data_IF_469106050971
#
_entry.id   IF_469106050971
#
_cell.length_a   1.000
_cell.length_b   1.000
_cell.length_c   1.000
_cell.angle_alpha   90.00
_cell.angle_beta   90.00
_cell.angle_gamma   90.00
#
_symmetry.space_group_name_H-M   'P 1'
#
loop_
_entity.id
_entity.type
_entity.pdbx_description
1 polymer ?
#
# COMPACT_ATOMS: atom_id res chain seq x y z
N UNK A 1 13.14 5.58 4.81
CA UNK A 1 14.17 5.83 5.58
C UNK A 1 12.58 5.95 7.07
N UNK A 2 13.40 5.12 7.93
CA UNK A 2 11.62 5.07 9.34
C UNK A 2 13.23 5.89 10.32
N UNK A 3 11.49 6.93 10.89
CA UNK A 3 12.12 7.81 12.15
C UNK A 3 11.23 7.26 13.51
N UNK A 4 11.41 7.45 14.73
CA UNK A 4 10.95 8.06 15.68
C UNK A 4 10.55 9.20 15.61
N UNK A 5 9.33 9.76 16.17
CA UNK A 5 8.95 10.95 16.29
C UNK A 5 8.92 10.58 18.36
N UNK A 6 9.50 11.87 18.80
CA UNK A 6 8.85 11.89 19.91
C UNK A 6 9.28 13.53 20.75
N UNK A 7 8.56 14.08 21.34
CA UNK A 7 8.93 15.89 21.60
C UNK A 7 9.41 16.87 20.75
N UNK A 8 9.03 16.82 19.16
CA UNK A 8 9.56 17.75 18.39
C UNK A 8 11.08 17.11 18.18
N UNK A 9 11.45 16.03 18.07
CA UNK A 9 12.87 15.15 17.82
C UNK A 9 12.23 14.05 16.96
N UNK A 10 13.21 13.83 15.78
CA UNK A 10 13.50 12.86 14.99
C UNK A 10 14.56 12.00 15.49
N UNK A 11 14.74 10.31 15.16
CA UNK A 11 15.46 9.60 15.42
C UNK A 11 15.05 8.66 14.43
N UNK A 12 16.32 8.41 13.76
CA UNK A 12 16.58 7.30 12.48
C UNK A 12 16.56 6.21 12.97
N UNK A 13 16.14 5.05 12.91
CA UNK A 13 15.85 3.66 13.18
C UNK A 13 16.55 2.55 12.37
N UNK A 14 16.32 2.91 10.83
CA UNK A 14 16.51 2.03 9.98
C UNK A 14 15.97 2.51 8.20
N UNK A 15 16.86 1.78 7.51
CA UNK A 15 16.57 1.89 5.78
C UNK A 15 16.15 0.81 5.29
N UNK A 16 15.24 0.60 4.50
CA UNK A 16 14.76 -0.48 3.92
C UNK A 16 15.22 -0.05 2.10
N UNK A 17 16.34 -0.74 1.98
CA UNK A 17 16.80 -0.99 0.52
C UNK A 17 15.73 -1.59 -0.87
N UNK A 18 14.81 -1.39 -0.42
CA UNK A 18 13.63 -1.93 -1.31
C UNK A 18 11.89 -1.28 -1.25
N UNK A 19 11.05 -1.48 -2.29
CA UNK A 19 9.90 -0.80 -2.30
C UNK A 19 9.50 -1.57 -1.05
N UNK A 20 8.59 -0.26 -0.31
CA UNK A 20 7.54 -0.94 0.46
C UNK A 20 6.02 -1.58 0.59
N UNK A 21 5.56 -1.87 1.15
CA UNK A 21 4.29 -2.72 0.91
C UNK A 21 3.38 -1.14 0.67
N UNK A 22 3.64 -0.31 1.36
CA UNK A 22 3.02 0.98 1.90
C UNK A 22 2.69 1.69 0.88
N UNK A 23 3.72 1.77 0.05
CA UNK A 23 4.00 2.68 -1.53
C UNK A 23 2.46 3.40 -2.24
N UNK A 24 1.84 2.78 -2.49
CA UNK A 24 0.41 3.40 -2.61
C UNK A 24 0.17 4.34 -2.13
N UNK A 25 -0.08 4.54 -0.81
CA UNK A 25 -0.49 6.30 -0.03
C UNK A 25 0.64 6.97 -0.91
N UNK A 26 1.79 6.52 -1.46
CA UNK A 26 2.83 8.11 -1.45
C UNK A 26 2.15 8.27 -3.22
N UNK A 27 2.27 7.11 -3.73
CA UNK A 27 1.56 7.40 -5.24
C UNK A 27 0.72 7.58 -5.39
N UNK A 28 -0.39 8.09 -4.60
CA UNK A 28 -1.80 8.18 -5.04
C UNK A 28 -1.82 9.76 -4.15
N UNK A 29 -0.80 10.28 -3.12
CA UNK A 29 -0.86 11.64 -3.23
C UNK A 29 -0.20 12.83 -3.73
N UNK A 30 1.31 11.61 -4.38
CA UNK A 30 2.37 12.41 -4.99
C UNK A 30 1.76 12.35 -7.17
N UNK A 31 0.84 11.54 -6.99
CA UNK A 31 0.69 11.00 -8.90
C UNK A 31 2.29 10.50 -9.16
N UNK A 32 3.32 10.06 -8.96
CA UNK A 32 4.15 9.04 -9.21
C UNK A 32 4.01 7.47 -8.63
N UNK A 33 3.89 7.13 -9.63
CA UNK A 33 4.15 5.38 -9.88
C UNK A 33 5.73 5.34 -9.92
N UNK A 34 5.56 4.30 -8.45
CA UNK A 34 7.23 4.50 -7.78
C UNK A 34 7.57 3.03 -8.77
N UNK A 35 6.90 1.97 -8.94
CA UNK A 35 7.33 0.73 -9.79
C UNK A 35 7.80 1.38 -10.85
N UNK A 36 7.39 1.84 -11.74
CA UNK A 36 7.72 2.45 -13.07
C UNK A 36 8.79 3.18 -13.03
N UNK A 37 9.04 4.08 -11.98
CA UNK A 37 10.49 4.74 -11.85
C UNK A 37 11.53 3.68 -11.18
N UNK A 38 11.26 2.63 -10.31
CA UNK A 38 12.41 1.75 -10.07
C UNK A 38 12.76 0.87 -11.22
N UNK A 39 12.07 0.59 -12.33
CA UNK A 39 12.12 0.08 -13.56
C UNK A 39 12.81 0.92 -14.53
N UNK A 40 12.84 2.06 -14.60
CA UNK A 40 13.29 3.21 -15.61
C UNK A 40 14.75 3.23 -15.28
N UNK A 41 15.31 3.56 -13.46
CA UNK A 41 16.27 4.03 -13.47
C UNK A 41 17.37 2.38 -13.29
N UNK A 42 16.61 1.27 -13.23
CA UNK A 42 17.25 -0.13 -13.05
C UNK A 42 17.76 -0.03 -14.51
N UNK A 43 16.78 0.38 -15.90
CA UNK A 43 17.18 0.49 -17.60
C UNK A 43 18.25 1.55 -17.65
N UNK A 44 19.01 2.40 -16.13
CA UNK A 44 19.81 3.81 -16.41
C UNK A 44 19.38 4.76 -16.59
N UNK A 45 17.91 4.82 -17.21
CA UNK A 45 17.37 6.30 -17.12
C UNK A 45 17.61 7.18 -16.14
N UNK A 46 17.62 8.77 -16.77
CA UNK A 46 17.67 9.58 -15.32
C UNK A 46 16.62 10.28 -15.43
N UNK A 47 16.35 10.50 -13.70
CA UNK A 47 15.29 11.39 -13.49
C UNK A 47 15.04 12.52 -13.90
N UNK A 48 14.33 12.53 -14.73
CA UNK A 48 13.15 13.82 -15.33
C UNK A 48 12.50 14.85 -13.77
N UNK A 49 11.84 13.88 -13.12
CA UNK A 49 11.12 14.81 -12.15
C UNK A 49 12.05 15.73 -11.18
N UNK A 50 12.14 16.27 -11.48
CA UNK A 50 12.65 17.36 -10.07
C UNK A 50 12.38 17.39 -8.88
N UNK A 51 12.17 17.94 -7.40
CA UNK A 51 12.24 17.50 -6.54
C UNK A 51 11.23 19.09 -6.11
N UNK A 52 11.15 20.33 -6.98
CA UNK A 52 10.01 21.21 -7.03
C UNK A 52 9.01 20.43 -7.72
N UNK A 53 8.67 20.01 -8.69
CA UNK A 53 7.63 19.59 -9.56
C UNK A 53 7.02 18.19 -8.43
N UNK A 54 7.34 17.56 -7.58
CA UNK A 54 7.21 16.58 -6.61
C UNK A 54 5.50 17.08 -5.34
N UNK A 55 4.89 17.70 -6.00
CA UNK A 55 3.57 17.76 -5.06
C UNK A 55 3.13 16.83 -4.67
N UNK A 56 2.82 16.95 -3.01
CA UNK A 56 1.28 16.38 -2.15
C UNK A 56 0.15 16.63 -2.61
N UNK A 57 -1.13 16.21 -2.93
CA UNK A 57 -2.37 16.54 -3.28
C UNK A 57 -3.43 15.28 -2.44
N UNK A 58 -4.21 15.97 -1.46
CA UNK A 58 -5.00 14.95 -0.36
C UNK A 58 -4.42 14.19 0.04
N UNK A 59 -5.07 13.24 0.73
CA UNK A 59 -4.69 12.40 1.36
C UNK A 59 -5.29 11.04 0.88
N UNK A 60 -4.23 10.22 1.34
CA UNK A 60 -4.39 8.76 1.03
C UNK A 60 -4.17 7.50 2.30
N UNK A 61 -5.15 6.78 2.99
CA UNK A 61 -4.96 5.43 3.73
C UNK A 61 -5.09 3.96 2.99
N UNK A 62 -3.83 3.15 3.36
CA UNK A 62 -4.30 1.81 3.43
C UNK A 62 -4.03 1.16 4.32
N UNK A 63 -5.17 0.45 4.02
CA UNK A 63 -6.01 -0.89 5.07
C UNK A 63 -5.43 -2.37 4.39
N UNK A 64 -4.35 -3.14 4.81
CA UNK A 64 -4.48 -4.57 4.70
C UNK A 64 -5.69 -5.43 4.98
N UNK A 65 -6.40 -5.43 4.17
CA UNK A 65 -7.25 -6.73 4.03
C UNK A 65 -6.45 -8.18 4.79
N UNK A 66 -7.05 -8.83 5.91
CA UNK A 66 -5.52 -9.81 6.08
C UNK A 66 -7.02 -10.95 6.21
N UNK A 67 -6.80 -12.06 5.87
CA UNK A 67 -7.04 -13.68 5.98
C UNK A 67 -6.60 -13.83 7.40
N UNK A 68 -7.13 -13.31 8.73
CA UNK A 68 -7.20 -13.50 9.79
C UNK A 68 -8.64 -13.29 10.48
N UNK A 69 -8.45 -14.08 11.64
CA UNK A 69 -9.54 -14.09 12.62
C UNK A 69 -9.47 -13.40 13.79
N UNK A 70 -9.96 -12.31 14.06
CA UNK A 70 -9.49 -10.95 15.19
C UNK A 70 -10.75 -11.81 16.49
N UNK A 71 -11.62 -12.35 16.28
CA UNK A 71 -11.74 -13.21 17.54
C UNK A 71 -11.85 -14.13 18.20
N UNK A 72 -10.43 -14.60 17.13
CA UNK A 72 -9.11 -16.05 18.22
C UNK A 72 -7.92 -15.36 18.19
N UNK A 73 -8.00 -14.08 18.03
CA UNK A 73 -6.66 -13.21 17.90
C UNK A 73 -5.56 -13.16 17.10
N UNK A 74 -6.29 -13.13 15.58
CA UNK A 74 -5.13 -12.73 14.89
C UNK A 74 -5.29 -14.18 14.35
N UNK A 75 -5.63 -15.26 14.56
CA UNK A 75 -5.13 -16.35 13.82
C UNK A 75 -5.45 -16.67 12.26
N UNK A 76 -4.35 -16.80 11.19
CA UNK A 76 -4.67 -16.94 9.82
C UNK A 76 -5.41 -18.08 9.64
N UNK A 77 -5.97 -17.93 8.74
CA UNK A 77 -7.67 -18.67 8.17
C UNK A 77 -7.13 -18.39 6.69
N UNK A 78 -6.98 -19.95 6.62
CA UNK A 78 -6.39 -20.58 5.43
C UNK A 78 -7.51 -21.10 4.38
N UNK A 79 -7.36 -21.15 3.15
CA UNK A 79 -8.57 -21.79 2.79
C UNK A 79 -9.49 -21.39 1.62
N UNK A 80 -10.17 -22.02 0.86
CA UNK A 80 -10.39 -21.54 -0.25
C UNK A 80 -11.42 -20.22 0.15
N UNK A 81 -11.08 -19.25 -1.14
CA UNK A 81 -11.68 -18.03 -1.44
C UNK A 81 -13.23 -18.34 -1.97
N UNK A 82 -14.36 -18.30 -0.76
CA UNK A 82 -16.19 -18.79 -1.25
C UNK A 82 -16.25 -17.35 -1.91
N UNK A 83 -16.18 -16.17 -2.09
CA UNK A 83 -16.73 -14.96 -2.39
C UNK A 83 -15.55 -13.96 -2.35
N UNK A 84 -15.59 -12.95 -3.47
CA UNK A 84 -14.47 -12.09 -3.38
C UNK A 84 -15.03 -10.97 -4.02
N UNK A 85 -15.32 -9.80 -3.68
CA UNK A 85 -16.20 -8.51 -4.61
C UNK A 85 -15.35 -7.26 -4.28
N UNK A 86 -14.15 -6.97 -4.44
CA UNK A 86 -13.69 -5.82 -4.31
C UNK A 86 -14.57 -4.23 -4.79
N UNK A 87 -14.86 -3.20 -4.11
CA UNK A 87 -15.31 -1.96 -4.94
C UNK A 87 -14.67 -2.16 -6.54
N UNK A 88 -15.53 -1.63 -7.41
CA UNK A 88 -14.81 -1.39 -8.87
C UNK A 88 -15.42 -0.38 -8.91
N UNK A 89 -14.62 0.31 -9.84
CA UNK A 89 -14.86 1.73 -10.37
C UNK A 89 -15.19 2.66 -9.26
N UNK A 90 -15.17 2.60 -8.42
CA UNK A 90 -15.07 3.99 -7.12
C UNK A 90 -13.83 4.65 -7.01
N UNK A 91 -14.14 6.24 -7.69
CA UNK A 91 -13.54 7.20 -7.86
C UNK A 91 -12.44 6.95 -6.39
N UNK A 92 -11.32 7.47 -6.50
CA UNK A 92 -10.40 7.76 -5.15
C UNK A 92 -10.13 6.32 -4.46
N UNK A 93 -10.49 4.79 -4.99
CA UNK A 93 -10.33 3.62 -4.37
C UNK A 93 -9.43 3.10 -5.27
N UNK A 94 -8.57 2.25 -4.65
CA UNK A 94 -7.78 1.35 -5.36
C UNK A 94 -7.07 0.15 -4.38
N UNK A 95 -7.55 -1.21 -5.01
CA UNK A 95 -7.24 -2.21 -4.63
C UNK A 95 -6.66 -2.86 -5.30
N UNK A 96 -5.34 -3.41 -4.33
CA UNK A 96 -3.79 -4.06 -5.16
C UNK A 96 -4.55 -5.52 -4.33
N UNK A 97 -4.78 -6.85 -5.34
CA UNK A 97 -4.80 -7.72 -5.06
C UNK A 97 -3.99 -8.99 -5.30
N UNK A 98 -3.62 -10.17 -4.85
CA UNK A 98 -3.03 -10.89 -5.40
C UNK A 98 -4.20 -12.21 -5.28
N UNK A 99 -5.88 -12.53 -5.08
CA UNK A 99 -6.26 -13.36 -5.08
C UNK A 99 -7.26 -13.24 -5.88
N UNK A 100 -7.98 -14.20 -6.25
CA UNK A 100 -9.62 -13.99 -6.57
C UNK A 100 -10.33 -14.80 -6.04
N UNK A 101 -11.59 -14.64 -6.78
CA UNK A 101 -12.93 -15.64 -6.40
C UNK A 101 -12.94 -17.17 -6.85
N UNK A 102 -12.91 -18.03 -6.05
CA UNK A 102 -12.23 -19.27 -5.74
C UNK A 102 -10.89 -19.68 -5.67
N UNK A 103 -9.92 -18.76 -5.81
CA UNK A 103 -8.57 -18.72 -5.32
C UNK A 103 -8.59 -19.55 -3.78
N UNK A 104 -7.34 -19.64 -3.86
CA UNK A 104 -6.89 -20.40 -2.42
C UNK A 104 -6.22 -19.08 -1.27
N UNK A 105 -6.35 -18.94 0.00
CA UNK A 105 -5.50 -18.44 1.14
C UNK A 105 -4.35 -19.69 1.78
N UNK A 106 -3.30 -19.73 1.03
CA UNK A 106 -2.03 -20.73 1.56
C UNK A 106 -1.76 -20.66 2.96
N UNK A 107 -1.10 -21.80 3.42
CA UNK A 107 -0.88 -21.63 4.93
C UNK A 107 0.71 -21.15 4.78
N UNK A 108 1.25 -21.73 3.65
CA UNK A 108 2.91 -21.19 3.50
C UNK A 108 3.35 -20.08 2.99
N UNK A 109 2.28 -18.60 2.91
CA UNK A 109 2.91 -17.36 2.42
C UNK A 109 1.91 -16.49 3.77
N UNK A 110 2.01 -14.93 3.44
CA UNK A 110 1.33 -13.99 4.45
C UNK A 110 -0.29 -14.23 4.01
N UNK A 111 -0.45 -14.29 4.63
CA UNK A 111 -1.94 -14.20 4.49
C UNK A 111 -2.81 -12.48 4.15
N UNK A 112 -2.40 -11.49 3.40
CA UNK A 112 -2.69 -10.59 3.08
C UNK A 112 -3.52 -11.11 1.82
N UNK A 113 -4.56 -10.70 1.80
CA UNK A 113 -5.96 -11.14 0.36
C UNK A 113 -5.63 -9.43 -0.46
N UNK A 114 -5.74 -8.45 -0.04
CA UNK A 114 -5.85 -6.91 -0.26
C UNK A 114 -5.02 -5.92 -0.03
N UNK A 115 -4.59 -4.84 -0.51
CA UNK A 115 -4.35 -3.80 -0.02
C UNK A 115 -5.50 -3.08 -0.65
N UNK A 116 -6.46 -2.42 0.60
CA UNK A 116 -7.66 -1.19 -0.22
C UNK A 116 -6.82 -0.05 0.26
N UNK A 117 -6.56 0.85 -0.72
CA UNK A 117 -6.40 2.43 -0.85
C UNK A 117 -6.97 3.21 -1.05
N UNK A 118 -7.75 3.97 -0.31
CA UNK A 118 -8.35 5.55 -0.71
C UNK A 118 -7.74 6.26 -0.64
N UNK A 119 -8.20 7.67 -1.59
CA UNK A 119 -7.66 9.12 -1.74
C UNK A 119 -8.97 9.95 -1.30
N UNK A 120 -8.67 11.04 -0.82
CA UNK A 120 -9.44 12.04 -0.68
C UNK A 120 -8.83 13.41 -0.64
N UNK A 121 -9.21 14.82 -1.01
CA UNK A 121 -8.73 15.98 -0.28
C UNK A 121 -8.06 16.08 0.95
N UNK A 122 -9.52 15.29 1.81
CA UNK A 122 -8.95 15.44 2.99
C UNK A 122 -8.86 13.82 4.15
N UNK A 123 -8.01 14.64 5.44
CA UNK A 123 -8.09 13.18 6.34
C UNK A 123 -9.18 12.36 6.38
N UNK A 124 -10.54 13.03 6.89
CA UNK A 124 -11.72 12.19 7.49
C UNK A 124 -12.56 11.81 6.23
N UNK A 125 -12.19 12.76 5.06
CA UNK A 125 -13.09 11.59 3.85
C UNK A 125 -12.26 10.66 3.26
N UNK A 126 -10.81 10.93 3.26
CA UNK A 126 -10.01 9.62 2.85
C UNK A 126 -10.24 7.94 3.22
#
# INVERSE_FOLDING_TARGET
>A
FEFLYENGEFFFIEMNTRIQVEHPVTELITGVDLVEWMLRIAAGEKLTLTQQEVGISGWALESRVYAEDPYRGFLPSSGRILRFRPPDDVQGVRVDTGICEGGEVSLHYDPMVAKLVTHDPDRDSA
#
